data_IF_237539023271
#
_entry.id   IF_237539023271
#
_cell.length_a   1.000
_cell.length_b   1.000
_cell.length_c   1.000
_cell.angle_alpha   90.00
_cell.angle_beta   90.00
_cell.angle_gamma   90.00
#
_symmetry.space_group_name_H-M   'P 1'
#
loop_
_entity.id
_entity.type
_entity.pdbx_description
1 polymer ?
#
# COMPACT_ATOMS: atom_id res chain seq x y z
N UNK A 1 -2.31 -7.25 -10.43
CA UNK A 1 -2.79 -6.87 -9.61
C UNK A 1 -4.18 -6.47 -9.56
N UNK A 2 -4.77 -6.83 -8.31
CA UNK A 2 -5.89 -6.62 -8.08
C UNK A 2 -6.39 -5.65 -7.08
N UNK A 3 -7.79 -5.25 -7.15
CA UNK A 3 -8.23 -4.15 -6.23
C UNK A 3 -8.45 -4.22 -4.79
N UNK A 4 -7.53 -3.56 -3.63
CA UNK A 4 -7.50 -4.08 -2.51
C UNK A 4 -7.49 -2.09 -1.59
N UNK A 5 -8.23 -2.64 -0.33
CA UNK A 5 -8.09 -1.83 0.49
C UNK A 5 -7.42 -1.96 1.98
N UNK A 6 -6.26 -0.52 2.53
CA UNK A 6 -5.31 -0.58 3.17
C UNK A 6 -5.67 0.03 4.46
N UNK A 7 -6.16 -0.71 5.48
CA UNK A 7 -6.51 0.03 7.07
C UNK A 7 -5.28 0.17 7.89
N UNK A 8 -4.65 1.41 8.14
CA UNK A 8 -3.82 1.57 9.27
C UNK A 8 -4.05 0.90 10.67
N UNK A 9 -3.90 1.00 11.67
CA UNK A 9 -4.05 1.01 13.49
C UNK A 9 -4.69 2.63 13.74
N UNK A 10 -3.76 3.68 12.90
CA UNK A 10 -4.96 4.94 13.25
C UNK A 10 -5.79 5.32 12.65
N UNK A 11 -6.41 4.34 11.68
CA UNK A 11 -7.42 4.97 11.11
C UNK A 11 -7.45 5.32 9.66
N UNK A 12 -6.46 5.18 9.00
CA UNK A 12 -5.96 5.63 7.88
C UNK A 12 -6.26 4.31 6.93
N UNK A 13 -7.52 4.73 6.20
CA UNK A 13 -8.23 4.02 5.19
C UNK A 13 -7.28 4.52 3.78
N UNK A 14 -6.69 3.56 3.10
CA UNK A 14 -6.15 3.51 1.74
C UNK A 14 -7.03 2.38 0.83
N UNK A 15 -7.34 3.15 -0.70
CA UNK A 15 -8.01 2.14 -1.41
C UNK A 15 -7.10 1.73 -2.65
N UNK A 16 -6.93 1.35 -3.33
CA UNK A 16 -5.68 1.09 -4.56
C UNK A 16 -5.70 -0.15 -5.35
N UNK A 17 -4.50 -0.83 -6.13
CA UNK A 17 -4.03 -1.97 -6.19
C UNK A 17 -3.05 -2.51 -5.88
N UNK A 18 -3.07 -3.96 -5.55
CA UNK A 18 -2.03 -4.59 -4.99
C UNK A 18 -1.83 -5.99 -5.75
N UNK A 19 -0.39 -6.17 -5.32
CA UNK A 19 0.33 -7.03 -6.00
C UNK A 19 1.13 -8.03 -4.56
N UNK A 20 0.35 -9.04 -4.61
CA UNK A 20 0.37 -10.07 -3.19
C UNK A 20 1.91 -11.41 -4.10
N UNK A 21 2.96 -11.15 -3.05
CA UNK A 21 4.34 -11.75 -3.60
C UNK A 21 4.91 -12.13 -2.49
N UNK A 22 4.52 -13.64 -2.20
CA UNK A 22 5.68 -14.29 -1.35
C UNK A 22 4.91 -13.28 -0.16
N UNK A 23 6.15 -12.93 0.79
CA UNK A 23 6.38 -12.43 2.47
C UNK A 23 5.94 -11.11 2.30
N UNK A 24 6.10 -10.30 0.68
CA UNK A 24 5.77 -9.20 0.74
C UNK A 24 4.42 -8.63 -0.14
N UNK A 25 3.90 -7.55 -0.28
CA UNK A 25 3.00 -6.94 -1.10
C UNK A 25 3.06 -5.32 -1.49
N UNK A 26 2.67 -5.64 -2.97
CA UNK A 26 2.96 -3.81 -3.47
C UNK A 26 1.80 -3.45 -3.24
N UNK A 27 1.15 -2.42 -2.32
CA UNK A 27 0.09 -1.55 -2.76
C UNK A 27 0.52 -0.33 -3.29
N UNK A 28 -0.65 0.14 -4.17
CA UNK A 28 -0.02 1.35 -5.09
C UNK A 28 -1.64 2.32 -4.85
N UNK A 29 -1.48 3.22 -4.60
CA UNK A 29 -2.81 3.95 -4.25
C UNK A 29 -2.18 5.24 -5.04
N UNK A 30 -3.85 6.07 -5.12
CA UNK A 30 -3.48 6.86 -6.02
C UNK A 30 -3.79 8.00 -4.93
N UNK A 31 -3.37 8.04 -3.67
CA UNK A 31 -3.66 9.05 -2.24
C UNK A 31 -1.95 9.41 -1.93
N UNK A 32 -1.31 10.66 -1.87
CA UNK A 32 -0.08 10.87 -2.40
C UNK A 32 -0.14 11.28 -0.66
N UNK A 33 0.94 9.95 0.06
CA UNK A 33 1.22 10.56 1.19
C UNK A 33 2.66 11.15 1.58
N UNK A 34 2.26 12.17 3.09
CA UNK A 34 3.64 12.86 3.21
C UNK A 34 4.42 12.24 3.66
N UNK A 35 5.71 12.40 4.12
CA UNK A 35 6.80 11.50 4.52
C UNK A 35 6.37 11.47 6.22
N UNK A 36 5.90 12.17 6.77
CA UNK A 36 5.74 12.43 8.04
C UNK A 36 3.99 11.37 8.28
N UNK A 37 2.96 11.30 7.59
CA UNK A 37 2.24 10.04 7.77
C UNK A 37 2.82 8.77 7.68
N UNK A 38 3.87 8.74 6.35
CA UNK A 38 4.21 7.29 6.64
C UNK A 38 5.02 7.38 7.62
N UNK A 39 5.75 7.85 8.35
CA UNK A 39 6.75 7.83 9.75
C UNK A 39 5.79 7.20 10.72
N UNK A 40 4.70 7.16 11.06
CA UNK A 40 3.49 6.77 11.90
C UNK A 40 2.63 5.39 11.61
N UNK A 41 2.75 5.16 10.41
CA UNK A 41 2.35 4.19 9.73
C UNK A 41 3.08 3.07 10.28
N UNK A 42 2.50 2.06 10.83
CA UNK A 42 3.53 0.69 11.10
C UNK A 42 2.56 -0.73 10.43
N UNK A 43 1.31 -0.85 11.51
CA UNK A 43 0.67 -1.68 10.90
C UNK A 43 -0.56 -1.60 10.61
N UNK A 44 -0.81 -2.25 9.69
CA UNK A 44 -2.36 -2.01 8.89
C UNK A 44 -2.78 -3.85 8.73
N UNK A 45 -4.33 -3.44 8.02
CA UNK A 45 -4.69 -5.00 7.64
C UNK A 45 -4.54 -4.45 5.98
N UNK A 46 -4.16 -5.50 5.35
CA UNK A 46 -4.37 -5.70 4.15
C UNK A 46 -5.62 -6.36 3.71
N UNK A 47 -6.80 -5.87 2.58
CA UNK A 47 -7.84 -6.22 2.37
C UNK A 47 -7.86 -6.48 0.60
N UNK A 48 -7.71 -7.98 0.54
CA UNK A 48 -7.56 -8.23 -0.84
C UNK A 48 -8.45 -9.69 -1.22
N UNK A 49 -8.91 -10.12 -2.79
CA UNK A 49 -9.42 -11.00 -3.07
C UNK A 49 -10.24 -11.92 -1.75
N UNK A 50 -11.44 -11.17 -1.39
CA UNK A 50 -12.00 -11.22 -0.27
C UNK A 50 -11.25 -12.35 1.14
N UNK A 51 -10.15 -11.40 1.45
CA UNK A 51 -9.23 -12.05 2.40
C UNK A 51 -8.92 -10.70 3.08
N UNK A 52 -8.23 -11.07 4.33
CA UNK A 52 -7.78 -10.32 5.07
C UNK A 52 -6.60 -10.19 5.87
N UNK A 53 -5.53 -9.96 5.84
CA UNK A 53 -4.13 -10.17 6.40
C UNK A 53 -3.48 -8.89 7.10
N UNK A 54 -2.74 -9.17 7.80
CA UNK A 54 -1.80 -8.52 8.71
C UNK A 54 -0.81 -8.17 8.14
N UNK A 55 -0.20 -6.69 7.85
CA UNK A 55 1.10 -6.45 7.43
C UNK A 55 1.40 -5.52 8.10
N UNK A 56 2.93 -5.11 7.53
CA UNK A 56 3.89 -4.11 8.06
C UNK A 56 3.89 -3.30 7.26
N UNK A 57 4.33 -1.82 6.94
CA UNK A 57 4.66 -0.76 6.28
C UNK A 57 6.45 -1.11 6.24
N UNK A 58 6.85 -1.57 5.34
CA UNK A 58 8.32 -1.21 5.32
C UNK A 58 9.19 -0.17 4.76
N UNK A 59 8.26 0.18 3.44
CA UNK A 59 9.18 1.68 2.69
C UNK A 59 7.22 2.24 2.25
N UNK A 60 7.28 3.46 1.94
CA UNK A 60 6.47 4.26 1.23
C UNK A 60 7.21 4.83 0.26
N UNK A 61 7.16 5.30 -1.22
CA UNK A 61 7.77 5.89 -2.22
C UNK A 61 6.19 6.62 -2.91
N UNK A 62 6.77 7.91 -2.66
CA UNK A 62 5.83 8.83 -3.49
C UNK A 62 6.01 8.23 -5.32
N UNK A 63 5.04 8.25 -6.19
CA UNK A 63 5.09 8.14 -7.22
C UNK A 63 5.22 9.54 -7.71
N UNK A 64 5.87 9.85 -8.59
CA UNK A 64 6.19 11.45 -9.10
C UNK A 64 5.83 11.24 -10.58
N UNK A 65 5.60 12.61 -10.71
CA UNK A 65 4.93 12.57 -12.87
C UNK A 65 6.46 12.15 -13.65
N UNK A 66 7.35 12.23 -12.89
CA UNK A 66 8.56 12.29 -13.96
C UNK A 66 8.71 10.54 -14.05
N UNK A 67 8.45 10.06 -13.12
CA UNK A 67 8.53 8.16 -13.34
C UNK A 67 7.25 7.62 -13.65
N UNK A 68 6.32 8.35 -14.22
CA UNK A 68 4.95 8.11 -14.52
C UNK A 68 4.64 7.69 -16.36
N UNK A 69 4.86 6.62 -16.58
CA UNK A 69 3.83 6.80 -18.02
C UNK A 69 2.54 7.51 -18.63
N UNK A 70 2.76 8.24 -19.64
CA UNK A 70 1.73 8.50 -20.20
C UNK A 70 0.29 7.92 -19.99
N UNK A 71 -0.16 8.20 -18.75
CA UNK A 71 -1.18 7.89 -18.63
C UNK A 71 -1.74 7.66 -16.54
N UNK A 72 -0.27 7.15 -16.22
CA UNK A 72 -0.84 6.53 -14.61
C UNK A 72 -0.86 7.96 -13.84
N UNK A 73 -1.63 7.83 -12.70
CA UNK A 73 -2.14 8.61 -11.81
C UNK A 73 -0.84 9.10 -11.04
N UNK A 74 -0.67 9.99 -10.28
CA UNK A 74 0.50 10.35 -9.29
C UNK A 74 -0.38 9.63 -7.92
N UNK A 75 1.03 9.52 -7.01
CA UNK A 75 0.05 8.83 -5.97
C UNK A 75 1.35 8.12 -4.89
N UNK A 76 1.21 6.76 -4.21
CA UNK A 76 2.14 6.48 -3.35
C UNK A 76 1.96 4.72 -3.89
N UNK A 77 3.41 4.04 -3.94
CA UNK A 77 3.86 2.69 -3.51
C UNK A 77 4.25 2.61 -2.17
N UNK A 78 3.42 1.24 -1.97
CA UNK A 78 4.01 1.05 -0.12
C UNK A 78 4.27 -0.63 -0.31
N UNK A 79 5.32 -1.18 0.47
CA UNK A 79 5.48 -2.09 0.42
C UNK A 79 5.17 -2.93 1.67
N UNK A 80 4.55 -3.92 1.37
CA UNK A 80 3.83 -4.16 2.69
C UNK A 80 4.48 -5.59 3.58
N UNK A 81 5.43 -5.92 4.31
CA UNK A 81 5.53 -7.18 4.57
C UNK A 81 4.66 -7.73 5.22
N UNK A 82 4.48 -9.37 4.35
CA UNK A 82 2.71 -9.69 5.02
C UNK A 82 3.19 -11.08 6.37
N UNK A 83 2.47 -10.91 7.17
CA UNK A 83 2.54 -11.36 8.54
C UNK A 83 2.42 -12.92 8.45
N UNK A 84 1.07 -13.59 7.25
CA UNK A 84 0.58 -14.80 7.38
C UNK A 84 0.09 -14.33 5.88
N UNK A 85 1.54 -15.12 5.37
CA UNK A 85 1.19 -14.76 3.47
C UNK A 85 0.65 -16.04 3.22
N UNK A 86 -1.06 -16.04 2.76
CA UNK A 86 -2.05 -17.00 2.05
C UNK A 86 -1.52 -17.44 0.81
#
# INVERSE_FOLDING_TARGET
MTNGKLIFEDGVELTGTVDLGGDYAIFKTDTVLSQDQTGTLKTGELQANDRKEKVLLETAQAIHADQLDKGEPQGTKLTLRRFDPI
#
